data_IF_683730997653
#
_entry.id   IF_683730997653
#
_cell.length_a   1.000
_cell.length_b   1.000
_cell.length_c   1.000
_cell.angle_alpha   90.00
_cell.angle_beta   90.00
_cell.angle_gamma   90.00
#
_symmetry.space_group_name_H-M   'P 1'
#
loop_
_entity.id
_entity.type
_entity.pdbx_description
1 polymer ?
#
# COMPACT_ATOMS: atom_id res chain seq x y z
N UNK A 1 40.60 -13.30 40.24
CA UNK A 1 40.32 -14.29 39.97
C UNK A 1 38.43 -13.98 39.71
N UNK A 2 37.98 -13.63 38.73
CA UNK A 2 36.40 -13.19 38.52
C UNK A 2 35.72 -14.30 37.30
N UNK A 3 35.29 -15.18 37.50
CA UNK A 3 35.10 -16.22 36.45
C UNK A 3 33.75 -15.49 36.06
N UNK A 4 33.05 -15.31 34.76
CA UNK A 4 32.49 -14.44 34.50
C UNK A 4 31.57 -15.71 34.07
N UNK A 5 30.46 -15.84 34.64
CA UNK A 5 29.67 -17.00 34.33
C UNK A 5 28.77 -16.47 33.34
N UNK A 6 28.90 -17.65 32.21
CA UNK A 6 28.26 -17.29 30.97
C UNK A 6 26.58 -18.03 31.06
N UNK A 7 26.13 -17.11 31.32
CA UNK A 7 24.67 -17.55 31.84
C UNK A 7 24.11 -17.76 29.97
N UNK A 8 24.14 -18.99 29.83
CA UNK A 8 23.44 -19.72 28.62
C UNK A 8 22.41 -18.98 27.85
N UNK A 9 22.79 -18.21 27.07
CA UNK A 9 22.13 -17.57 25.83
C UNK A 9 21.63 -18.95 25.07
N UNK A 10 21.42 -20.12 25.00
CA UNK A 10 20.30 -20.93 24.57
C UNK A 10 18.88 -20.01 25.17
N UNK A 11 18.33 -19.41 24.44
CA UNK A 11 17.15 -19.01 23.89
C UNK A 11 16.45 -20.32 23.61
N UNK A 12 15.89 -20.93 24.27
CA UNK A 12 14.96 -21.99 24.23
C UNK A 12 14.06 -22.62 23.10
N UNK A 13 14.87 -22.88 21.71
CA UNK A 13 14.14 -22.58 20.25
C UNK A 13 12.79 -23.30 20.84
N UNK A 14 11.78 -22.52 20.62
CA UNK A 14 10.54 -23.74 20.51
C UNK A 14 10.08 -23.77 19.59
N UNK A 15 9.76 -25.39 20.27
CA UNK A 15 9.29 -26.42 18.99
C UNK A 15 7.82 -25.54 17.90
N UNK A 16 7.73 -25.86 16.78
CA UNK A 16 6.56 -25.64 16.33
C UNK A 16 5.39 -25.66 16.54
N UNK A 17 5.33 -26.52 17.44
CA UNK A 17 4.12 -27.12 18.19
C UNK A 17 3.89 -26.17 19.41
N UNK A 18 4.71 -25.93 20.47
CA UNK A 18 4.80 -24.99 21.22
C UNK A 18 4.54 -23.65 20.83
N UNK A 19 4.79 -23.40 19.66
CA UNK A 19 4.36 -22.19 19.27
C UNK A 19 3.06 -21.95 18.72
N UNK A 20 1.94 -22.76 18.51
CA UNK A 20 1.19 -22.84 17.85
C UNK A 20 0.19 -23.34 19.47
N UNK A 21 0.45 -23.69 20.35
CA UNK A 21 -0.27 -23.81 21.43
C UNK A 21 -0.26 -22.53 21.92
N UNK A 22 0.76 -21.63 22.13
CA UNK A 22 1.10 -20.33 22.70
C UNK A 22 0.43 -19.40 21.80
N UNK A 23 0.07 -19.54 20.68
CA UNK A 23 -0.75 -18.70 19.75
C UNK A 23 -2.51 -18.88 19.85
N UNK A 24 -2.66 -20.46 20.39
CA UNK A 24 -4.25 -20.96 20.44
C UNK A 24 -4.23 -19.87 22.33
N UNK A 25 -3.73 -20.10 23.01
CA UNK A 25 -3.75 -19.76 24.78
C UNK A 25 -4.33 -17.88 24.24
N UNK A 26 -2.96 -17.43 23.31
CA UNK A 26 -3.14 -16.03 22.95
C UNK A 26 -4.72 -15.48 23.01
N UNK A 27 -5.03 -15.81 21.40
CA UNK A 27 -6.83 -16.27 21.21
C UNK A 27 -7.61 -16.15 22.11
N UNK A 28 -7.29 -17.17 22.75
CA UNK A 28 -8.45 -17.65 23.36
C UNK A 28 -8.42 -16.11 24.77
N UNK A 29 -7.06 -15.68 24.89
CA UNK A 29 -7.72 -14.79 25.98
C UNK A 29 -8.07 -13.07 25.41
N UNK A 30 -7.63 -13.19 23.77
CA UNK A 30 -7.39 -12.03 22.95
C UNK A 30 -9.37 -12.37 22.90
N UNK A 31 -9.58 -13.36 22.09
CA UNK A 31 -10.65 -13.34 21.29
C UNK A 31 -12.14 -13.22 22.10
N UNK A 32 -12.39 -11.91 22.36
CA UNK A 32 -13.68 -12.51 23.69
C UNK A 32 -14.86 -12.66 23.17
N UNK A 33 -15.94 -13.41 24.55
CA UNK A 33 -16.83 -14.37 23.49
C UNK A 33 -17.75 -13.50 22.55
N UNK A 34 -17.70 -12.62 22.71
CA UNK A 34 -19.14 -11.86 21.35
C UNK A 34 -18.06 -11.69 19.84
N UNK A 35 -16.56 -12.09 20.09
CA UNK A 35 -15.77 -11.70 18.83
C UNK A 35 -15.74 -13.13 18.07
N UNK A 36 -15.97 -13.21 17.01
CA UNK A 36 -15.95 -14.80 16.34
C UNK A 36 -14.15 -14.85 15.84
N UNK A 37 -13.97 -13.73 15.16
CA UNK A 37 -12.70 -13.65 14.31
C UNK A 37 -11.87 -12.99 14.54
N UNK A 38 -10.71 -12.89 14.64
CA UNK A 38 -9.61 -12.09 14.71
C UNK A 38 -9.08 -11.56 13.09
N UNK A 39 -9.56 -10.26 12.27
CA UNK A 39 -8.69 -9.99 11.29
C UNK A 39 -7.28 -9.24 11.60
N UNK A 40 -6.13 -9.28 11.17
CA UNK A 40 -5.09 -9.42 10.83
C UNK A 40 -4.51 -9.01 9.47
N UNK A 41 -4.28 -7.04 10.06
CA UNK A 41 -3.84 -6.88 7.63
C UNK A 41 -2.35 -6.44 8.02
N UNK A 42 -1.91 -7.02 6.83
CA UNK A 42 -0.42 -7.44 6.65
C UNK A 42 -0.33 -6.83 5.16
N UNK A 43 0.16 -4.77 5.29
CA UNK A 43 0.50 -4.23 4.30
C UNK A 43 2.00 -4.29 3.25
N UNK A 44 2.19 -4.27 2.37
CA UNK A 44 3.30 -3.74 1.75
C UNK A 44 4.28 -4.79 1.63
N UNK A 45 4.26 -6.63 1.55
CA UNK A 45 4.51 -7.61 2.10
C UNK A 45 5.60 -7.57 0.49
N UNK A 46 5.16 -7.05 -0.28
CA UNK A 46 5.79 -6.80 -1.75
C UNK A 46 7.28 -6.43 -1.87
N UNK A 47 7.34 -4.95 -0.85
CA UNK A 47 8.22 -3.87 -0.30
C UNK A 47 9.13 -4.43 0.60
N UNK A 48 9.22 -5.79 1.66
CA UNK A 48 10.28 -6.00 2.22
C UNK A 48 11.64 -6.96 1.34
N UNK A 49 12.37 -7.59 2.00
CA UNK A 49 13.18 -8.36 1.32
C UNK A 49 12.97 -9.43 1.10
N UNK A 50 13.30 -10.78 0.27
CA UNK A 50 12.48 -11.46 -0.52
C UNK A 50 12.17 -12.83 0.70
N UNK A 51 13.03 -12.90 0.99
CA UNK A 51 13.68 -13.74 2.39
C UNK A 51 12.56 -13.44 3.12
N UNK A 52 12.07 -11.95 3.75
CA UNK A 52 11.82 -11.99 4.79
C UNK A 52 10.07 -12.21 4.32
N UNK A 53 9.57 -11.77 3.16
CA UNK A 53 8.67 -11.77 2.35
C UNK A 53 7.78 -13.44 2.48
N UNK A 54 8.92 -14.31 2.30
CA UNK A 54 8.94 -15.38 2.09
C UNK A 54 8.52 -16.29 3.30
N UNK A 55 9.64 -15.94 4.07
CA UNK A 55 9.45 -16.64 5.86
C UNK A 55 8.19 -15.83 6.54
N UNK A 56 7.70 -14.75 6.68
CA UNK A 56 6.04 -14.35 6.61
C UNK A 56 5.35 -14.84 6.20
N UNK A 57 4.78 -15.15 4.92
CA UNK A 57 4.11 -16.24 4.15
C UNK A 57 4.41 -17.88 4.81
N UNK A 58 5.45 -18.35 4.77
CA UNK A 58 5.42 -19.32 5.28
C UNK A 58 4.81 -19.64 6.91
N UNK A 59 5.36 -18.36 7.91
CA UNK A 59 4.58 -18.51 9.43
C UNK A 59 3.95 -18.15 9.28
N UNK A 60 2.77 -17.48 8.78
CA UNK A 60 1.16 -17.75 8.50
C UNK A 60 0.87 -18.75 8.67
N UNK A 61 0.95 -19.29 7.50
CA UNK A 61 1.01 -20.86 7.14
C UNK A 61 1.23 -21.85 8.41
N UNK A 62 2.12 -21.87 8.95
CA UNK A 62 2.08 -23.03 9.39
C UNK A 62 2.39 -22.69 11.03
N UNK A 63 2.44 -21.40 11.67
CA UNK A 63 1.56 -21.55 12.95
C UNK A 63 0.42 -20.51 13.11
N UNK A 64 -0.51 -20.02 12.40
CA UNK A 64 -1.40 -19.97 12.32
C UNK A 64 -2.58 -20.15 12.03
N UNK A 65 -2.58 -21.51 11.78
CA UNK A 65 -3.93 -22.78 11.49
C UNK A 65 -5.12 -22.75 12.33
N UNK A 66 -5.41 -21.36 12.66
CA UNK A 66 -6.50 -21.46 13.19
C UNK A 66 -8.01 -20.86 13.06
N UNK A 67 -8.85 -21.26 12.34
CA UNK A 67 -10.04 -20.83 11.90
C UNK A 67 -10.49 -19.30 12.52
N UNK A 68 -10.17 -19.32 13.70
CA UNK A 68 -10.81 -17.97 13.95
C UNK A 68 -10.05 -16.60 13.62
N UNK A 69 -8.85 -16.96 13.04
CA UNK A 69 -7.88 -16.13 12.20
C UNK A 69 -8.04 -15.71 10.66
N UNK A 70 -8.32 -14.34 10.00
CA UNK A 70 -8.71 -14.26 8.98
C UNK A 70 -7.08 -13.21 8.82
N UNK A 71 -6.15 -13.93 7.67
CA UNK A 71 -4.94 -12.39 6.98
C UNK A 71 -5.47 -12.15 5.72
N UNK A 72 -5.44 -10.34 5.88
CA UNK A 72 -5.79 -9.89 4.50
C UNK A 72 -4.35 -9.28 4.40
N UNK A 73 -3.98 -9.41 3.93
CA UNK A 73 -2.70 -9.10 2.60
C UNK A 73 -2.96 -8.71 1.34
N UNK A 74 -2.30 -6.98 2.21
CA UNK A 74 -2.52 -6.19 0.83
C UNK A 74 -0.95 -6.33 -0.07
N UNK A 75 -0.80 -6.55 -1.05
CA UNK A 75 0.72 -6.90 -1.94
C UNK A 75 0.13 -6.32 -3.51
N UNK A 76 1.08 -5.65 -4.05
CA UNK A 76 1.01 -6.35 -5.57
C UNK A 76 1.72 -7.63 -5.85
N UNK A 77 0.69 -8.22 -6.08
CA UNK A 77 1.17 -9.96 -6.28
C UNK A 77 1.88 -9.81 -7.76
N UNK A 78 1.99 -9.42 -8.93
CA UNK A 78 2.62 -9.10 -9.70
C UNK A 78 4.18 -8.99 -9.22
N UNK A 79 4.88 -7.94 -8.10
CA UNK A 79 5.94 -7.56 -8.20
C UNK A 79 6.44 -8.53 -6.97
N UNK A 80 5.50 -9.04 -6.62
CA UNK A 80 5.91 -10.04 -5.23
C UNK A 80 6.26 -11.65 -5.98
N UNK A 81 5.70 -12.09 -7.20
CA UNK A 81 5.88 -12.93 -8.01
C UNK A 81 7.74 -12.58 -8.55
N UNK A 82 7.89 -11.43 -9.48
CA UNK A 82 8.81 -10.80 -10.09
C UNK A 82 9.76 -11.38 -8.67
N UNK A 83 9.82 -11.02 -7.74
CA UNK A 83 10.79 -10.38 -6.37
C UNK A 83 11.10 -12.27 -5.99
N UNK A 84 10.19 -13.37 -5.89
CA UNK A 84 10.50 -15.09 -5.82
C UNK A 84 11.04 -15.05 -6.77
N UNK A 85 10.92 -14.76 -7.71
CA UNK A 85 11.46 -15.66 -9.03
C UNK A 85 13.21 -15.43 -9.19
N UNK A 86 13.48 -13.84 -8.64
CA UNK A 86 14.61 -13.28 -8.81
C UNK A 86 15.23 -14.29 -7.76
N UNK A 87 14.71 -14.61 -6.42
CA UNK A 87 15.39 -15.01 -5.38
C UNK A 87 15.56 -16.30 -6.08
N UNK A 88 14.81 -17.63 -5.98
CA UNK A 88 14.85 -18.55 -6.73
C UNK A 88 15.63 -18.80 -7.91
N UNK A 89 15.78 -18.20 -9.16
CA UNK A 89 16.25 -18.24 -9.92
C UNK A 89 15.08 -18.10 -11.39
N UNK A 90 15.19 -17.90 -12.46
CA UNK A 90 14.19 -17.77 -13.45
C UNK A 90 13.84 -19.28 -13.65
N UNK A 91 13.61 -20.56 -13.60
CA UNK A 91 13.23 -21.48 -13.50
C UNK A 91 11.97 -21.98 -12.33
N UNK A 92 12.04 -21.54 -11.50
CA UNK A 92 11.01 -21.57 -10.32
C UNK A 92 9.64 -20.72 -10.05
N UNK A 93 8.51 -21.58 -10.15
CA UNK A 93 7.16 -21.45 -10.44
C UNK A 93 6.99 -20.77 -9.23
N UNK A 94 6.98 -19.36 -9.60
CA UNK A 94 6.92 -18.39 -8.32
C UNK A 94 4.94 -18.04 -8.09
N UNK A 95 4.54 -18.33 -9.45
CA UNK A 95 3.07 -18.23 -9.13
C UNK A 95 2.58 -19.44 -8.76
N UNK A 96 2.41 -20.42 -9.03
CA UNK A 96 2.10 -21.97 -8.53
C UNK A 96 2.21 -21.87 -6.87
N UNK A 97 3.88 -21.55 -6.84
CA UNK A 97 4.03 -21.30 -5.36
C UNK A 97 3.34 -20.13 -4.08
N UNK A 98 3.00 -18.91 -4.87
CA UNK A 98 2.46 -18.07 -3.70
C UNK A 98 0.81 -18.59 -3.96
N UNK A 99 0.44 -18.97 -4.83
CA UNK A 99 -0.93 -19.24 -4.76
C UNK A 99 -1.25 -20.39 -3.60
N UNK A 100 -0.21 -21.06 -3.19
CA UNK A 100 -0.50 -21.70 -1.98
C UNK A 100 -0.65 -21.25 -0.56
N UNK A 101 -0.58 -19.67 -0.38
CA UNK A 101 -0.63 -19.34 0.34
C UNK A 101 -1.80 -18.40 0.66
N UNK A 102 -2.43 -18.39 -0.72
CA UNK A 102 -3.79 -17.51 -0.37
C UNK A 102 -5.05 -18.38 -0.94
N UNK A 103 -5.90 -17.94 -0.09
CA UNK A 103 -7.32 -19.04 -0.12
C UNK A 103 -7.93 -18.09 -1.53
N UNK A 104 -7.98 -16.59 -0.93
CA UNK A 104 -8.44 -15.98 -1.94
C UNK A 104 -8.08 -14.95 -2.23
N UNK A 105 -8.46 -14.54 -3.89
CA UNK A 105 -7.86 -13.45 -4.35
C UNK A 105 -8.62 -12.18 -4.56
N UNK A 106 -8.45 -11.04 -4.18
CA UNK A 106 -9.42 -9.64 -4.86
C UNK A 106 -8.81 -8.46 -4.66
N UNK A 107 -9.05 -8.29 -6.08
CA UNK A 107 -8.98 -7.01 -6.61
C UNK A 107 -9.20 -5.60 -6.27
N UNK A 108 -8.49 -4.74 -5.86
CA UNK A 108 -9.27 -3.28 -5.83
C UNK A 108 -9.75 -2.81 -6.81
N UNK A 109 -11.09 -2.63 -6.73
CA UNK A 109 -11.71 -2.10 -8.37
C UNK A 109 -10.94 -0.46 -8.84
N UNK A 110 -10.69 -0.21 -9.92
CA UNK A 110 -10.31 1.00 -10.72
C UNK A 110 -10.93 2.30 -10.14
N UNK A 111 -10.34 3.19 -9.59
CA UNK A 111 -10.72 4.28 -9.33
C UNK A 111 -12.08 5.08 -10.73
N UNK A 112 -12.94 4.93 -9.89
CA UNK A 112 -14.08 5.67 -10.99
C UNK A 112 -13.79 7.07 -10.65
N UNK A 113 -14.07 8.31 -12.17
CA UNK A 113 -13.60 8.95 -12.69
C UNK A 113 -14.38 10.28 -11.43
N UNK A 114 -15.54 9.56 -10.56
CA UNK A 114 -16.11 11.10 -9.57
C UNK A 114 -14.68 11.43 -8.41
N UNK A 115 -13.90 9.90 -7.89
CA UNK A 115 -13.29 10.26 -6.92
C UNK A 115 -12.08 11.27 -7.42
N UNK A 116 -11.76 11.56 -8.83
CA UNK A 116 -10.81 12.19 -9.11
C UNK A 116 -11.18 13.85 -10.11
N UNK A 117 -12.12 14.21 -9.58
CA UNK A 117 -12.17 15.46 -9.78
C UNK A 117 -11.88 16.85 -8.76
N UNK A 118 -11.07 17.90 -8.71
CA UNK A 118 -10.73 18.84 -8.14
C UNK A 118 -12.38 19.37 -8.31
N UNK A 119 -12.66 19.84 -6.74
CA UNK A 119 -14.26 21.20 -7.05
C UNK A 119 -13.93 22.08 -6.58
N UNK A 120 -14.59 22.71 -7.67
CA UNK A 120 -14.42 24.65 -7.94
C UNK A 120 -15.34 24.98 -6.64
N UNK A 121 -14.30 25.85 -6.01
CA UNK A 121 -14.34 26.15 -4.75
C UNK A 121 -14.94 28.18 -5.17
N UNK A 122 -14.50 28.43 -6.31
CA UNK A 122 -14.67 29.50 -6.67
C UNK A 122 -14.85 30.40 -8.07
N UNK A 123 -15.99 31.13 -8.26
CA UNK A 123 -16.41 31.30 -9.85
C UNK A 123 -15.22 31.45 -10.49
N UNK A 124 -14.58 32.34 -9.93
CA UNK A 124 -13.41 32.99 -10.95
C UNK A 124 -12.09 31.79 -11.66
N UNK A 125 -12.42 31.11 -10.87
CA UNK A 125 -11.41 29.79 -11.23
C UNK A 125 -11.66 28.49 -11.75
N UNK A 126 -12.81 28.62 -12.46
CA UNK A 126 -13.58 27.55 -13.50
C UNK A 126 -12.82 27.02 -14.79
N UNK A 127 -11.75 27.91 -15.22
CA UNK A 127 -10.93 27.79 -16.75
C UNK A 127 -9.74 26.76 -15.56
N UNK A 128 -9.00 27.19 -15.13
CA UNK A 128 -7.98 26.61 -14.13
C UNK A 128 -7.83 24.96 -14.02
N UNK A 129 -9.33 25.10 -13.40
CA UNK A 129 -9.91 23.82 -12.69
C UNK A 129 -9.96 23.24 -13.63
N UNK A 130 -11.10 23.40 -14.82
CA UNK A 130 -11.64 22.73 -16.00
C UNK A 130 -10.14 22.32 -16.73
N UNK A 131 -8.93 23.03 -17.41
CA UNK A 131 -7.80 22.27 -17.14
C UNK A 131 -7.71 21.35 -16.35
N UNK A 132 -7.26 21.65 -15.35
CA UNK A 132 -6.66 20.82 -14.17
C UNK A 132 -7.88 19.27 -14.53
N UNK A 133 -8.91 19.26 -13.70
CA UNK A 133 -9.08 18.12 -14.53
C UNK A 133 -9.46 17.33 -15.83
N UNK A 134 -9.26 18.02 -17.01
CA UNK A 134 -8.92 17.52 -18.34
C UNK A 134 -7.90 16.72 -17.94
N UNK A 135 -6.69 17.36 -17.89
CA UNK A 135 -5.27 16.59 -17.90
C UNK A 135 -5.17 15.40 -16.98
N UNK A 136 -5.62 15.78 -15.74
CA UNK A 136 -5.94 14.39 -14.56
C UNK A 136 -6.65 13.30 -15.25
N UNK A 137 -7.61 13.39 -16.43
CA UNK A 137 -8.32 12.38 -16.97
C UNK A 137 -7.50 11.96 -17.94
N UNK A 138 -6.66 12.63 -18.69
CA UNK A 138 -5.44 12.60 -19.92
C UNK A 138 -4.57 11.28 -19.10
N UNK A 139 -3.53 11.99 -18.47
CA UNK A 139 -2.40 11.32 -17.99
C UNK A 139 -3.07 9.99 -16.93
N UNK A 140 -3.94 9.87 -16.89
CA UNK A 140 -4.84 8.63 -16.33
C UNK A 140 -3.98 8.67 -14.57
N UNK A 141 -3.96 10.03 -13.64
CA UNK A 141 -3.05 10.20 -12.68
C UNK A 141 -3.80 8.94 -11.42
N UNK A 142 -2.71 8.21 -10.95
CA UNK A 142 -3.03 7.67 -9.87
C UNK A 142 -3.27 8.03 -8.92
N UNK A 143 -4.10 7.17 -7.64
CA UNK A 143 -5.11 8.54 -6.76
C UNK A 143 -4.39 9.12 -5.92
N UNK A 144 -2.89 8.62 -5.67
CA UNK A 144 -1.81 9.08 -4.73
C UNK A 144 -1.51 10.61 -5.48
N UNK A 145 -1.21 9.95 -7.01
CA UNK A 145 -0.65 11.32 -7.67
C UNK A 145 -1.81 12.33 -7.73
N UNK A 146 -3.22 12.04 -7.79
CA UNK A 146 -4.12 12.93 -8.14
C UNK A 146 -4.24 13.50 -6.80
N UNK A 147 -4.13 13.07 -5.52
CA UNK A 147 -3.63 13.89 -4.16
C UNK A 147 -2.90 15.31 -3.83
N UNK A 148 -2.16 14.36 -4.38
CA UNK A 148 -0.58 15.50 -4.57
C UNK A 148 -1.26 16.98 -5.95
N UNK A 149 -1.40 16.36 -6.56
CA UNK A 149 -1.69 17.38 -7.50
C UNK A 149 -2.90 18.08 -6.96
N UNK A 150 -3.62 17.29 -7.09
CA UNK A 150 -5.06 18.23 -6.11
C UNK A 150 -4.49 18.89 -4.90
N UNK A 151 -3.84 18.75 -4.27
CA UNK A 151 -2.51 19.65 -3.13
C UNK A 151 -2.11 21.07 -3.65
N UNK A 152 -1.02 20.61 -5.02
CA UNK A 152 -0.90 22.05 -5.71
C UNK A 152 -1.36 22.83 -6.10
N UNK A 153 -2.43 22.10 -6.87
CA UNK A 153 -3.49 22.81 -8.03
C UNK A 153 -4.20 24.18 -6.51
N UNK A 154 -4.98 23.55 -5.97
CA UNK A 154 -5.28 24.33 -4.40
C UNK A 154 -4.08 25.38 -3.86
N UNK A 155 -2.93 24.93 -3.75
CA UNK A 155 -2.25 25.94 -2.98
C UNK A 155 -1.75 27.35 -4.33
N UNK A 156 -2.12 26.91 -5.30
CA UNK A 156 -1.76 28.41 -6.13
C UNK A 156 -2.74 28.92 -6.25
N UNK A 157 -3.95 28.87 -5.24
CA UNK A 157 -5.11 29.63 -5.28
C UNK A 157 -5.33 31.04 -3.93
N UNK A 158 -3.91 30.68 -3.66
CA UNK A 158 -3.27 31.34 -2.36
C UNK A 158 -2.67 32.31 -2.92
N UNK A 159 -1.87 32.18 -4.30
CA UNK A 159 -1.09 33.26 -5.25
C UNK A 159 -2.03 33.93 -6.08
N UNK A 160 -2.10 35.18 -6.07
CA UNK A 160 -3.14 35.87 -6.49
C UNK A 160 -2.90 36.17 -8.15
N UNK A 161 -1.80 35.57 -8.55
CA UNK A 161 -1.19 35.45 -9.88
C UNK A 161 -1.96 34.45 -10.43
N UNK A 162 -3.04 33.97 -10.43
CA UNK A 162 -4.20 33.36 -11.19
C UNK A 162 -5.69 33.57 -11.48
N UNK A 163 -5.69 34.40 -10.49
CA UNK A 163 -7.48 35.21 -10.60
C UNK A 163 -7.54 36.60 -11.47
N UNK A 164 -6.17 36.80 -11.89
CA UNK A 164 -6.64 38.17 -13.04
C UNK A 164 -7.01 37.37 -14.17
N UNK A 165 -7.81 37.93 -14.84
CA UNK A 165 -8.59 38.10 -16.19
C UNK A 165 -8.07 38.39 -17.47
N UNK A 166 -6.48 38.87 -16.96
CA UNK A 166 -5.50 39.28 -17.85
C UNK A 166 -5.03 37.89 -18.80
N UNK A 167 -4.55 38.52 -19.67
CA UNK A 167 -4.09 37.63 -20.69
C UNK A 167 -3.08 36.46 -19.99
N UNK A 168 -1.96 37.33 -19.17
CA UNK A 168 -1.08 36.61 -18.36
C UNK A 168 -1.79 35.40 -17.70
N UNK A 169 -2.78 35.76 -17.15
CA UNK A 169 -3.27 34.79 -15.72
C UNK A 169 -4.21 33.62 -16.72
N UNK A 170 -4.58 34.16 -17.82
CA UNK A 170 -4.91 32.88 -18.87
C UNK A 170 -3.93 32.28 -19.41
N UNK A 171 -3.09 32.37 -19.81
CA UNK A 171 -1.96 31.84 -20.07
C UNK A 171 -1.30 31.13 -18.76
N UNK A 172 -1.35 31.57 -17.60
CA UNK A 172 -0.37 30.44 -16.38
C UNK A 172 -1.44 29.67 -16.47
N UNK A 173 -2.99 30.28 -16.21
CA UNK A 173 -3.89 28.42 -16.06
C UNK A 173 -4.13 27.78 -16.87
N UNK A 174 -3.33 27.66 -18.42
CA UNK A 174 -3.14 27.26 -19.14
C UNK A 174 -1.79 26.21 -18.48
N UNK A 175 -0.68 26.23 -18.36
CA UNK A 175 0.20 25.99 -18.14
C UNK A 175 0.76 25.45 -16.98
N UNK A 176 0.47 26.12 -15.88
CA UNK A 176 0.48 25.78 -14.45
C UNK A 176 0.39 24.12 -14.43
N UNK A 177 -0.86 23.92 -15.00
CA UNK A 177 -1.33 22.64 -13.93
C UNK A 177 -0.56 21.86 -14.96
N UNK A 178 -0.15 22.22 -16.47
CA UNK A 178 0.55 20.48 -17.32
C UNK A 178 2.12 20.88 -16.73
N UNK A 179 2.75 22.09 -16.33
CA UNK A 179 3.91 22.01 -15.61
C UNK A 179 3.91 20.83 -14.27
N UNK A 180 2.98 20.95 -13.52
CA UNK A 180 2.96 20.20 -12.29
C UNK A 180 2.78 18.79 -12.31
N UNK A 181 2.01 18.06 -13.73
CA UNK A 181 2.26 17.10 -13.96
C UNK A 181 3.23 16.34 -14.26
N UNK A 182 4.15 17.21 -15.50
CA UNK A 182 4.96 17.25 -16.20
C UNK A 182 6.21 16.68 -14.73
N UNK A 183 6.43 17.55 -13.91
CA UNK A 183 7.50 17.45 -13.06
C UNK A 183 7.05 16.22 -11.91
N UNK A 184 5.75 16.23 -11.49
CA UNK A 184 5.32 14.69 -11.34
C UNK A 184 5.91 13.29 -11.88
N UNK A 185 5.90 13.19 -12.48
CA UNK A 185 6.75 12.75 -13.77
C UNK A 185 7.53 12.42 -14.24
N UNK A 186 8.43 12.86 -13.65
CA UNK A 186 10.43 12.78 -13.72
C UNK A 186 10.98 12.77 -12.55
#
# INVERSE_FOLDING_TARGET
MNAFKNKDILEEVKTAEEIREDVKRILDEVIVEQAQKLIIFIDELDRCRPSYALEMLERIKHYFDDDRIIFVVSVNKEQLIHTISNYYGTGFDSTGYLNKFFDLDAHLPELQTYDTEISVINQSQHFLIRIANELVRYFKLSRRDFLIYREKINNLESYHVINDYSREGTIASLFVPLLIILDMKN
#
